data_IF_954393029347
#
_entry.id   IF_954393029347
#
_cell.length_a   1.000
_cell.length_b   1.000
_cell.length_c   1.000
_cell.angle_alpha   90.00
_cell.angle_beta   90.00
_cell.angle_gamma   90.00
#
_symmetry.space_group_name_H-M   'P 1'
#
loop_
_entity.id
_entity.type
_entity.pdbx_description
1 polymer ?
#
# COMPACT_ATOMS: atom_id res chain seq x y z
N UNK A 1 39.36 -4.68 -13.76
CA UNK A 1 38.91 -4.54 -12.24
C UNK A 1 37.34 -4.19 -13.08
N UNK A 2 36.63 -4.34 -12.30
CA UNK A 2 34.94 -4.17 -13.35
C UNK A 2 34.42 -3.46 -12.12
N UNK A 3 34.62 -3.71 -11.27
CA UNK A 3 33.73 -3.10 -10.33
C UNK A 3 33.70 -1.12 -10.22
N UNK A 4 33.08 -0.59 -10.65
CA UNK A 4 32.44 0.71 -10.79
C UNK A 4 31.92 0.93 -9.70
N UNK A 5 31.79 2.07 -8.85
CA UNK A 5 30.93 2.60 -7.79
C UNK A 5 29.40 2.34 -8.15
N UNK A 6 28.89 2.61 -9.13
CA UNK A 6 27.60 2.18 -9.64
C UNK A 6 27.33 0.60 -9.18
N UNK A 7 28.50 0.15 -9.90
CA UNK A 7 27.67 -1.62 -10.00
C UNK A 7 28.09 -2.26 -8.27
N UNK A 8 28.73 -1.53 -7.69
CA UNK A 8 28.90 -2.39 -6.09
C UNK A 8 27.54 -1.72 -5.30
N UNK A 9 26.43 -0.33 -5.49
CA UNK A 9 25.52 0.02 -4.98
C UNK A 9 24.69 -1.04 -5.75
N UNK A 10 24.59 -1.23 -6.69
CA UNK A 10 23.22 -2.50 -7.00
C UNK A 10 23.88 -3.75 -6.47
N UNK A 11 24.97 -4.16 -6.37
CA UNK A 11 25.52 -5.35 -5.98
C UNK A 11 24.49 -5.48 -4.74
N UNK A 12 25.14 -4.00 -3.91
CA UNK A 12 25.31 -4.23 -2.12
C UNK A 12 23.32 -4.54 -2.55
N UNK A 13 22.72 -3.14 -3.31
CA UNK A 13 21.29 -3.31 -2.85
C UNK A 13 20.24 -5.15 -3.28
N UNK A 14 21.15 -5.28 -4.53
CA UNK A 14 20.96 -6.88 -4.61
C UNK A 14 20.87 -7.77 -3.39
N UNK A 15 22.18 -7.51 -2.48
CA UNK A 15 22.57 -8.43 -1.39
C UNK A 15 21.50 -8.02 0.02
N UNK A 16 21.15 -6.82 0.15
CA UNK A 16 20.18 -6.50 0.94
C UNK A 16 18.65 -6.68 0.45
N UNK A 17 18.18 -7.29 -0.91
CA UNK A 17 16.97 -7.76 -0.78
C UNK A 17 17.11 -8.84 -0.78
N UNK A 18 18.44 -9.91 -1.01
CA UNK A 18 18.44 -11.60 -0.85
C UNK A 18 18.04 -11.71 0.66
N UNK A 19 19.43 -10.88 1.44
CA UNK A 19 19.18 -11.33 3.31
C UNK A 19 17.54 -10.92 3.57
N UNK A 20 16.60 -9.77 3.09
CA UNK A 20 15.58 -9.26 3.74
C UNK A 20 14.69 -10.23 3.13
N UNK A 21 14.54 -10.79 1.99
CA UNK A 21 13.73 -12.24 1.85
C UNK A 21 14.18 -13.07 2.57
N UNK A 22 15.47 -13.67 2.54
CA UNK A 22 16.02 -14.73 3.28
C UNK A 22 15.15 -14.85 5.23
N UNK A 23 15.55 -13.49 5.56
CA UNK A 23 14.78 -13.33 6.82
C UNK A 23 13.36 -13.45 7.10
N UNK A 24 12.46 -13.07 5.62
CA UNK A 24 10.93 -12.82 5.71
C UNK A 24 10.59 -14.50 5.34
N UNK A 25 11.59 -15.74 4.89
CA UNK A 25 11.08 -16.41 4.54
C UNK A 25 11.32 -17.46 6.08
N UNK A 26 11.55 -16.97 6.71
CA UNK A 26 11.41 -17.71 8.46
C UNK A 26 9.76 -16.80 8.91
N UNK A 27 9.37 -15.66 7.92
CA UNK A 27 8.39 -15.20 8.44
C UNK A 27 7.14 -15.79 7.32
N UNK A 28 5.71 -15.46 7.43
CA UNK A 28 4.76 -15.73 6.39
C UNK A 28 4.78 -14.05 6.01
N UNK A 29 5.49 -14.64 4.37
CA UNK A 29 5.55 -13.07 3.42
C UNK A 29 4.15 -12.60 3.20
N UNK A 30 3.52 -11.51 3.28
CA UNK A 30 2.32 -11.28 2.96
C UNK A 30 2.39 -10.53 1.08
N UNK A 31 3.79 -10.96 0.42
CA UNK A 31 3.42 -10.96 -0.84
C UNK A 31 3.53 -12.43 -1.40
N UNK A 32 3.90 -13.26 -0.46
CA UNK A 32 3.55 -15.22 -1.16
C UNK A 32 2.00 -15.41 -1.16
N UNK A 33 1.55 -14.71 0.57
CA UNK A 33 -0.25 -14.42 0.39
C UNK A 33 -0.92 -14.09 -0.42
N UNK A 34 -0.23 -12.98 -1.29
CA UNK A 34 -0.88 -12.43 -2.38
C UNK A 34 -0.60 -12.65 -3.65
N UNK A 35 0.35 -13.89 -4.15
CA UNK A 35 0.75 -14.08 -5.40
C UNK A 35 -0.20 -15.24 -5.15
N UNK A 36 -0.36 -16.53 -4.20
CA UNK A 36 -0.56 -17.85 -4.31
C UNK A 36 -1.00 -18.33 -2.62
N UNK A 37 -2.07 -17.36 -2.85
CA UNK A 37 -2.57 -18.00 -1.61
C UNK A 37 -2.80 -19.94 -1.13
N UNK A 38 -3.64 -20.19 -2.25
CA UNK A 38 -3.36 -21.93 -1.86
C UNK A 38 -2.07 -22.52 -1.77
N UNK A 39 -1.34 -22.27 -2.47
CA UNK A 39 -0.04 -22.97 -1.96
C UNK A 39 0.44 -22.76 -0.82
N UNK A 40 0.08 -21.22 0.17
CA UNK A 40 0.66 -21.07 0.85
C UNK A 40 -0.08 -21.64 2.40
N UNK A 41 -1.53 -21.74 1.84
CA UNK A 41 -2.43 -22.37 2.86
C UNK A 41 -2.77 -23.94 2.92
N UNK A 42 -2.04 -24.72 1.77
CA UNK A 42 -1.22 -26.06 1.63
C UNK A 42 -0.12 -26.32 2.48
N UNK A 43 0.55 -25.38 2.27
CA UNK A 43 2.44 -25.65 3.60
C UNK A 43 1.49 -25.59 5.00
N UNK A 44 0.73 -24.41 5.02
CA UNK A 44 0.38 -24.22 6.31
C UNK A 44 -0.20 -25.53 7.19
N UNK A 45 -1.58 -26.03 6.33
CA UNK A 45 -2.15 -27.16 6.64
C UNK A 45 -1.57 -28.66 6.58
N UNK A 46 -0.04 -28.57 6.43
CA UNK A 46 0.97 -29.19 6.86
C UNK A 46 2.07 -29.39 8.19
N UNK A 47 1.59 -27.80 8.78
CA UNK A 47 1.66 -27.52 10.48
C UNK A 47 0.42 -27.38 10.98
N UNK A 48 -0.28 -28.74 10.95
CA UNK A 48 -1.66 -27.99 11.38
C UNK A 48 -2.25 -26.72 11.41
N UNK A 49 -1.92 -25.96 10.63
CA UNK A 49 -2.67 -24.67 10.80
C UNK A 49 -3.65 -24.46 10.00
N UNK A 50 -4.44 -24.16 10.10
CA UNK A 50 -6.15 -23.60 8.96
C UNK A 50 -5.80 -21.87 8.76
N UNK A 51 -5.38 -21.62 7.67
CA UNK A 51 -5.34 -20.56 7.02
C UNK A 51 -6.77 -19.82 6.58
N UNK A 52 -7.57 -19.07 7.44
CA UNK A 52 -8.89 -18.60 7.08
C UNK A 52 -8.80 -18.05 5.26
N UNK A 53 -8.60 -18.89 3.94
CA UNK A 53 -8.51 -17.69 2.99
C UNK A 53 -9.94 -16.88 2.82
N UNK A 54 -10.90 -17.25 3.09
CA UNK A 54 -12.29 -16.22 3.04
C UNK A 54 -12.19 -14.99 3.45
N UNK A 55 -11.62 -14.77 4.31
CA UNK A 55 -11.49 -13.34 5.86
C UNK A 55 -9.96 -12.99 4.67
N UNK A 56 -8.99 -13.87 4.72
CA UNK A 56 -7.49 -12.78 4.12
C UNK A 56 -8.12 -12.51 2.65
N UNK A 57 -9.09 -12.90 1.30
CA UNK A 57 -9.54 -12.45 0.51
C UNK A 57 -10.54 -11.22 0.37
N UNK A 58 -11.09 -11.32 1.69
CA UNK A 58 -12.36 -10.31 2.11
C UNK A 58 -11.26 -8.58 2.55
N UNK A 59 -10.71 -8.56 3.44
CA UNK A 59 -9.59 -8.39 3.37
C UNK A 59 -8.63 -7.59 2.71
N UNK A 60 -7.81 -8.68 1.70
CA UNK A 60 -7.40 -7.58 0.36
C UNK A 60 -7.79 -6.47 -0.18
N UNK A 61 -9.11 -7.79 -0.58
CA UNK A 61 -10.08 -6.61 -1.50
C UNK A 61 -10.26 -5.46 -0.98
N UNK A 62 -10.93 -5.09 -0.05
CA UNK A 62 -11.06 -3.81 0.64
C UNK A 62 -9.88 -3.04 1.27
N UNK A 63 -8.75 -3.52 1.20
CA UNK A 63 -7.21 -2.92 0.87
C UNK A 63 -7.26 -2.50 -0.25
N UNK A 64 -7.45 -2.97 -1.32
CA UNK A 64 -6.96 -2.85 -2.66
C UNK A 64 -8.21 -1.85 -2.80
N UNK A 65 -9.49 -1.54 -2.36
CA UNK A 65 -10.49 -0.50 -3.09
C UNK A 65 -9.94 0.42 -2.02
N UNK A 66 -9.72 0.46 -1.02
CA UNK A 66 -9.43 1.40 -0.40
C UNK A 66 -8.04 2.42 -0.95
N UNK A 67 -6.95 1.34 -1.29
CA UNK A 67 -6.03 2.18 -2.10
C UNK A 67 -6.59 2.57 -3.44
N UNK A 68 -6.91 2.03 -3.89
CA UNK A 68 -7.15 2.79 -5.59
C UNK A 68 -8.11 3.99 -5.44
N UNK A 69 -8.81 4.31 -4.17
CA UNK A 69 -9.74 5.46 -3.95
C UNK A 69 -8.91 6.87 -3.48
N UNK A 70 -7.71 5.97 -2.70
CA UNK A 70 -7.14 7.32 -1.82
C UNK A 70 -6.34 7.59 -3.19
N UNK A 71 -5.87 6.92 -4.09
CA UNK A 71 -5.08 7.01 -5.04
C UNK A 71 -5.60 8.38 -6.23
N UNK A 72 -7.12 7.84 -6.52
CA UNK A 72 -7.74 8.55 -6.71
C UNK A 72 -8.32 9.89 -6.53
N UNK A 73 -8.32 10.12 -5.39
CA UNK A 73 -8.19 11.40 -4.29
C UNK A 73 -7.65 12.34 -3.91
N UNK A 74 -6.57 11.98 -4.24
CA UNK A 74 -4.75 12.76 -4.31
C UNK A 74 -4.76 12.59 -5.87
N UNK A 75 -5.16 12.15 -6.78
CA UNK A 75 -4.68 12.94 -7.83
C UNK A 75 -5.70 13.88 -8.87
N UNK A 76 -7.19 13.61 -7.90
CA UNK A 76 -8.03 14.67 -7.86
C UNK A 76 -7.26 15.97 -7.04
N UNK A 77 -6.93 15.88 -5.98
CA UNK A 77 -6.45 16.90 -4.86
C UNK A 77 -5.47 17.61 -5.75
N UNK A 78 -4.62 17.15 -6.25
CA UNK A 78 -3.14 17.71 -7.00
C UNK A 78 -3.85 18.40 -8.37
N UNK A 79 -4.58 18.06 -9.14
CA UNK A 79 -5.26 18.48 -10.00
C UNK A 79 -6.23 19.71 -9.79
N UNK A 80 -6.94 19.93 -8.96
CA UNK A 80 -7.88 20.50 -8.05
C UNK A 80 -6.09 22.21 -7.72
N UNK A 81 -5.56 21.62 -7.16
CA UNK A 81 -4.81 22.26 -6.56
C UNK A 81 -3.61 23.09 -7.84
N UNK A 82 -3.84 22.43 -8.55
CA UNK A 82 -2.84 23.46 -10.23
C UNK A 82 -4.44 24.02 -10.58
N UNK A 83 -5.64 24.07 -10.64
CA UNK A 83 -6.18 24.98 -10.98
C UNK A 83 -6.72 25.97 -10.37
N UNK A 84 -6.71 26.02 -8.66
CA UNK A 84 -6.45 26.99 -8.01
C UNK A 84 -5.22 28.09 -8.24
N UNK A 85 -4.13 27.50 -8.43
CA UNK A 85 -2.89 27.98 -8.49
C UNK A 85 -3.48 28.64 -9.98
N UNK A 86 -4.37 28.44 -11.10
CA UNK A 86 -4.53 28.84 -12.38
C UNK A 86 -5.71 30.39 -12.45
N UNK A 87 -6.55 29.72 -11.26
CA UNK A 87 -7.56 30.92 -10.93
C UNK A 87 -7.07 31.99 -10.17
N UNK A 88 -6.05 31.62 -9.26
CA UNK A 88 -5.53 33.17 -8.28
C UNK A 88 -4.87 33.97 -9.53
N UNK A 89 -3.88 33.36 -10.40
CA UNK A 89 -3.10 33.91 -11.08
C UNK A 89 -4.18 34.82 -12.27
N UNK A 90 -5.35 34.59 -12.24
CA UNK A 90 -6.76 35.25 -13.13
C UNK A 90 -7.10 36.08 -12.51
N UNK A 91 -7.02 36.03 -10.94
CA UNK A 91 -7.71 37.09 -10.19
C UNK A 91 -9.16 36.38 -9.91
N UNK A 92 -9.41 35.03 -9.93
CA UNK A 92 -10.76 34.40 -10.07
C UNK A 92 -10.99 33.74 -8.64
N UNK A 93 -12.31 33.44 -8.71
CA UNK A 93 -12.71 33.20 -7.17
C UNK A 93 -12.76 31.60 -7.06
N UNK A 94 -11.68 31.46 -6.49
CA UNK A 94 -11.39 29.82 -5.55
C UNK A 94 -12.08 29.68 -4.81
N UNK A 95 -13.29 29.92 -3.75
CA UNK A 95 -13.31 29.42 -3.09
C UNK A 95 -13.50 28.38 -2.60
N UNK A 96 -14.87 28.05 -4.13
CA UNK A 96 -15.43 26.78 -4.52
C UNK A 96 -14.52 25.53 -4.66
N UNK A 97 -13.45 25.96 -5.12
CA UNK A 97 -12.58 24.97 -5.33
C UNK A 97 -11.53 24.45 -4.58
N UNK A 98 -11.24 25.45 -3.28
CA UNK A 98 -10.32 25.48 -2.18
C UNK A 98 -11.66 24.83 -0.85
N UNK A 99 -12.80 24.62 -0.69
CA UNK A 99 -13.69 23.66 0.06
C UNK A 99 -13.82 22.48 -1.05
N UNK A 100 -14.17 22.67 -2.12
CA UNK A 100 -13.59 21.15 -2.56
C UNK A 100 -12.30 20.31 -2.11
N UNK A 101 -11.15 20.57 -1.80
CA UNK A 101 -9.92 20.25 -1.75
C UNK A 101 -9.99 19.47 -0.45
N UNK A 102 -10.47 21.17 0.14
CA UNK A 102 -10.86 20.63 2.04
C UNK A 102 -11.24 19.16 2.16
N UNK A 103 -13.00 19.10 1.10
CA UNK A 103 -13.60 18.11 1.78
C UNK A 103 -12.52 16.91 1.37
N UNK A 104 -11.74 16.89 0.13
CA UNK A 104 -11.05 15.70 -0.55
C UNK A 104 -10.03 15.49 0.71
N UNK A 105 -9.48 16.44 1.29
CA UNK A 105 -8.48 16.62 2.54
C UNK A 105 -9.27 15.26 3.36
N UNK A 106 -10.20 15.59 3.66
CA UNK A 106 -11.05 15.02 5.44
C UNK A 106 -11.25 13.19 4.51
N UNK A 107 -11.38 13.14 3.39
CA UNK A 107 -11.78 11.98 2.84
C UNK A 107 -10.37 11.30 2.93
N UNK A 108 -9.46 11.91 2.61
CA UNK A 108 -8.13 10.69 2.27
C UNK A 108 -7.64 10.91 3.71
N UNK A 109 -7.85 12.06 4.84
CA UNK A 109 -7.74 11.31 6.21
C UNK A 109 -8.74 10.14 6.37
N UNK A 110 -9.85 9.91 6.57
CA UNK A 110 -10.56 8.93 6.85
C UNK A 110 -9.95 7.61 5.92
N UNK A 111 -9.43 7.62 4.72
CA UNK A 111 -9.28 6.57 4.36
C UNK A 111 -7.93 5.95 4.27
N UNK A 112 -7.46 6.60 4.96
CA UNK A 112 -5.33 6.65 5.17
C UNK A 112 -5.66 5.88 6.75
N UNK A 113 -6.85 6.13 7.90
CA UNK A 113 -7.35 5.82 9.03
C UNK A 113 -7.58 4.03 8.80
N UNK A 114 -8.90 4.23 8.31
CA UNK A 114 -9.23 2.84 7.52
C UNK A 114 -8.32 1.88 6.97
N UNK A 115 -7.26 2.58 6.21
CA UNK A 115 -5.98 1.69 5.51
C UNK A 115 -5.11 1.08 7.10
N UNK A 116 -4.88 1.52 7.77
CA UNK A 116 -4.16 1.61 9.27
C UNK A 116 -4.88 0.79 9.95
N UNK A 117 -6.02 0.66 9.86
CA UNK A 117 -7.05 -0.51 10.92
C UNK A 117 -6.79 -1.51 10.01
N UNK A 118 -7.07 -1.81 8.71
CA UNK A 118 -6.55 -2.76 8.11
C UNK A 118 -5.77 -3.76 8.05
N UNK A 119 -4.58 -3.03 8.20
CA UNK A 119 -3.15 -3.30 7.88
C UNK A 119 -2.83 -4.03 9.75
N UNK A 120 -3.46 -2.99 10.61
CA UNK A 120 -3.55 -3.82 11.62
C UNK A 120 -4.29 -5.11 11.70
N UNK A 121 -5.21 -5.21 11.30
CA UNK A 121 -5.74 -6.66 11.43
C UNK A 121 -5.54 -7.49 10.33
N UNK A 122 -4.70 -7.09 9.33
CA UNK A 122 -3.77 -7.64 8.53
C UNK A 122 -3.06 -8.57 9.59
N UNK A 123 -1.95 -7.84 9.61
CA UNK A 123 -0.66 -8.19 10.52
C UNK A 123 -1.30 -9.19 12.18
N UNK A 124 -2.51 -8.95 12.59
CA UNK A 124 -3.02 -9.64 13.48
C UNK A 124 -3.08 -10.92 13.15
N UNK A 125 -3.79 -11.07 11.80
CA UNK A 125 -4.23 -12.46 11.61
C UNK A 125 -3.00 -13.15 11.02
N UNK A 126 -2.14 -12.50 10.68
CA UNK A 126 -0.68 -13.11 10.32
C UNK A 126 0.11 -13.43 11.27
N UNK A 127 -0.09 -13.17 12.94
CA UNK A 127 0.39 -13.61 14.18
C UNK A 127 -0.56 -14.55 14.70
N UNK A 128 -1.47 -14.90 14.70
CA UNK A 128 -2.72 -15.95 14.80
C UNK A 128 -2.23 -16.93 14.16
#
# INVERSE_FOLDING_TARGET
MACTPLNLSKEAASCYNVFFVTTILTMIDIQLLRKDIDAVAARLKTRNFELDVATFNTLEAKRRQLQTQTEEMQARRNALSKQIGILKSKKEDTSAVMAEVGSIGNQLKANETALSELQARLSEFMLS
#
